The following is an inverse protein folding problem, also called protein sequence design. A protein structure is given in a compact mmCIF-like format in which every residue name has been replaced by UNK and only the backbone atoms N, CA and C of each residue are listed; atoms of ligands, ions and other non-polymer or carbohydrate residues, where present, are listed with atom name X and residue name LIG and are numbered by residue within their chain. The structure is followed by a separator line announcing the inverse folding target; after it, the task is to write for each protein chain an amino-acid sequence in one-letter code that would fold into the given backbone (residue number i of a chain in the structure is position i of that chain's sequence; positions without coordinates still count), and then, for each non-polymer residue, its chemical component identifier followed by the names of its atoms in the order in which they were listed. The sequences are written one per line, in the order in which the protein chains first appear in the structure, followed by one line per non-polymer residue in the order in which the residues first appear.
data_IF_416712367674
#
_entry.id   IF_416712367674
#
_cell.length_a   1.000
_cell.length_b   1.000
_cell.length_c   1.000
_cell.angle_alpha   90.00
_cell.angle_beta   90.00
_cell.angle_gamma   90.00
#
_symmetry.space_group_name_H-M   'P 1'
#
loop_
_entity.id
_entity.type
_entity.pdbx_description
1 polymer ?
#
# COMPACT_ATOMS: atom_id res chain seq x y z
N UNK A 1 -52.48 25.95 -24.22
CA UNK A 1 -50.94 26.33 -23.11
C UNK A 1 -50.43 25.10 -23.28
N UNK A 2 -49.40 24.39 -24.02
CA UNK A 2 -48.95 22.96 -23.17
C UNK A 2 -47.59 23.28 -22.67
N UNK A 3 -47.72 22.96 -21.81
CA UNK A 3 -46.70 22.81 -20.55
C UNK A 3 -45.52 21.56 -21.21
N UNK A 4 -44.19 21.98 -21.60
CA UNK A 4 -43.33 21.28 -21.62
C UNK A 4 -42.59 21.15 -20.37
N UNK A 5 -42.63 19.52 -19.49
CA UNK A 5 -42.17 19.47 -18.51
C UNK A 5 -40.38 19.16 -19.12
N UNK A 6 -39.30 19.64 -18.51
CA UNK A 6 -38.13 19.61 -18.89
C UNK A 6 -37.59 18.18 -18.26
N UNK A 7 -37.66 17.65 -19.24
CA UNK A 7 -37.02 16.08 -18.79
C UNK A 7 -35.30 15.74 -18.34
N UNK A 8 -35.14 16.17 -16.84
CA UNK A 8 -34.13 16.51 -16.56
C UNK A 8 -33.76 14.78 -16.39
N UNK A 9 -32.63 14.91 -17.13
CA UNK A 9 -31.72 12.88 -17.29
C UNK A 9 -30.61 13.39 -15.96
N UNK A 10 -31.05 12.89 -15.08
CA UNK A 10 -29.94 12.33 -14.30
C UNK A 10 -28.99 11.69 -14.15
N UNK A 11 -28.09 11.91 -14.71
CA UNK A 11 -27.18 11.20 -15.27
C UNK A 11 -26.60 10.65 -13.85
N UNK A 12 -27.00 8.62 -13.90
CA UNK A 12 -25.88 8.50 -13.16
C UNK A 12 -24.30 9.20 -12.75
N UNK A 13 -23.85 9.35 -11.74
CA UNK A 13 -22.53 9.90 -11.79
C UNK A 13 -22.12 7.90 -11.06
N UNK A 14 -21.29 7.54 -12.17
CA UNK A 14 -20.30 6.06 -12.19
C UNK A 14 -19.48 6.33 -10.67
N UNK A 15 -20.13 6.23 -9.93
CA UNK A 15 -19.02 6.49 -8.69
C UNK A 15 -18.11 4.71 -9.06
N UNK A 16 -16.85 5.77 -9.12
CA UNK A 16 -15.68 4.56 -9.71
C UNK A 16 -15.44 4.14 -8.00
N UNK A 17 -15.32 3.02 -8.01
CA UNK A 17 -15.30 2.24 -6.79
C UNK A 17 -14.32 1.62 -6.51
N UNK A 18 -13.07 1.39 -6.88
CA UNK A 18 -11.34 0.79 -6.84
C UNK A 18 -10.93 1.91 -7.23
N UNK A 19 -9.40 2.55 -6.24
CA UNK A 19 -9.73 2.09 -4.58
C UNK A 19 -10.62 3.05 -4.33
N UNK A 20 -10.57 3.33 -3.18
CA UNK A 20 -11.42 3.10 -1.61
C UNK A 20 -10.15 4.20 -0.71
N UNK A 21 -8.92 4.15 -0.77
CA UNK A 21 -7.64 4.47 -0.18
C UNK A 21 -6.88 4.64 -1.04
N UNK A 22 -5.85 5.98 -0.28
CA UNK A 22 -4.82 6.19 -1.00
C UNK A 22 -3.73 6.22 0.17
N UNK A 23 -2.62 5.28 -0.45
CA UNK A 23 -1.53 5.22 0.83
C UNK A 23 -0.29 5.13 0.21
N UNK A 24 0.59 6.60 0.43
CA UNK A 24 1.88 7.03 0.36
C UNK A 24 2.71 6.06 1.35
N UNK A 25 3.36 5.00 0.16
CA UNK A 25 4.23 4.49 1.21
C UNK A 25 5.74 4.88 0.81
N UNK A 26 6.09 4.41 1.97
CA UNK A 26 7.90 4.68 2.18
C UNK A 26 8.78 3.48 2.80
N UNK A 27 9.69 2.86 2.10
CA UNK A 27 10.70 1.82 2.47
C UNK A 27 11.77 2.83 3.07
N UNK A 28 12.50 1.79 3.57
CA UNK A 28 14.06 1.69 4.55
C UNK A 28 14.82 0.23 4.49
N UNK A 29 15.62 0.19 3.92
CA UNK A 29 16.32 -1.06 3.77
C UNK A 29 17.45 -0.60 5.31
N UNK A 30 16.96 -2.00 5.93
CA UNK A 30 18.33 -2.16 6.93
C UNK A 30 19.17 -3.35 6.21
N UNK A 31 20.38 -2.56 6.58
CA UNK A 31 21.45 -3.66 6.16
C UNK A 31 22.44 -4.18 7.45
N UNK A 32 23.66 -5.62 7.28
CA UNK A 32 24.22 -5.91 8.31
C UNK A 32 25.56 -5.30 7.77
N UNK A 33 25.97 -5.56 9.31
CA UNK A 33 27.54 -5.24 8.54
C UNK A 33 28.11 -5.19 7.22
N UNK A 34 27.68 -6.31 6.48
CA UNK A 34 28.43 -6.62 5.06
C UNK A 34 27.66 -5.99 4.18
N UNK A 35 26.51 -5.47 4.45
CA UNK A 35 25.93 -4.54 3.34
C UNK A 35 24.75 -5.46 3.15
N UNK A 36 24.55 -6.46 3.21
CA UNK A 36 23.71 -7.27 2.61
C UNK A 36 22.43 -6.80 3.66
N UNK A 37 21.26 -6.65 2.62
CA UNK A 37 19.73 -6.44 3.36
C UNK A 37 19.46 -7.78 4.18
N UNK A 38 19.07 -7.04 5.35
CA UNK A 38 18.47 -8.08 6.55
C UNK A 38 16.90 -7.87 6.49
N UNK A 39 16.59 -6.63 6.25
CA UNK A 39 14.79 -6.47 6.49
C UNK A 39 14.21 -5.12 6.08
N UNK A 40 13.17 -4.73 5.28
CA UNK A 40 12.50 -3.90 5.01
C UNK A 40 11.96 -3.09 5.77
N UNK A 41 11.69 -1.41 6.58
CA UNK A 41 11.16 -1.14 7.27
C UNK A 41 10.35 -0.32 6.29
N UNK A 42 8.93 -0.36 6.35
CA UNK A 42 7.51 0.10 5.98
C UNK A 42 7.04 1.31 6.46
N UNK A 43 6.36 2.00 5.69
CA UNK A 43 5.35 3.01 6.74
C UNK A 43 4.77 3.40 5.56
N UNK A 44 3.19 3.27 5.95
CA UNK A 44 2.17 3.29 5.11
C UNK A 44 1.15 4.60 5.13
N UNK A 45 1.30 5.43 4.94
CA UNK A 45 0.46 6.99 5.44
C UNK A 45 -0.52 6.74 4.67
N UNK A 46 -1.97 6.93 5.64
CA UNK A 46 -3.19 6.79 4.84
C UNK A 46 -3.43 8.39 4.52
N UNK A 47 -4.26 8.48 3.47
CA UNK A 47 -4.66 10.13 2.49
C UNK A 47 -5.01 10.94 3.82
N UNK A 48 -5.32 11.68 3.89
CA UNK A 48 -6.36 12.98 4.81
C UNK A 48 -7.68 12.37 5.42
N UNK A 49 -8.43 12.07 3.86
CA UNK A 49 -10.05 11.55 4.25
C UNK A 49 -10.00 10.37 4.62
N UNK A 50 -9.24 9.24 4.54
CA UNK A 50 -9.24 7.87 5.50
C UNK A 50 -8.73 8.34 6.20
N UNK A 51 -7.82 8.83 6.94
CA UNK A 51 -7.17 9.22 7.96
C UNK A 51 -8.22 9.66 9.28
N UNK A 52 -9.11 10.91 8.79
CA UNK A 52 -9.85 11.76 9.50
C UNK A 52 -10.81 10.49 9.77
N UNK A 53 -11.84 9.48 9.39
CA UNK A 53 -12.56 8.77 8.76
C UNK A 53 -12.28 7.20 9.87
N UNK A 54 -11.06 7.26 10.06
CA UNK A 54 -10.29 5.72 10.58
C UNK A 54 -10.25 6.47 11.91
N UNK A 55 -9.58 7.91 12.77
CA UNK A 55 -9.26 7.86 13.23
C UNK A 55 -10.53 8.44 14.35
N UNK A 56 -11.74 9.12 13.97
CA UNK A 56 -12.63 9.07 14.33
C UNK A 56 -13.74 7.85 14.50
N UNK A 57 -13.63 7.41 13.98
CA UNK A 57 -14.36 5.99 14.17
C UNK A 57 -13.46 5.18 15.64
N UNK A 58 -12.51 5.26 15.73
CA UNK A 58 -11.34 4.64 16.50
C UNK A 58 -11.42 5.71 18.17
N UNK A 59 -11.76 6.46 18.66
CA UNK A 59 -11.21 7.52 19.55
C UNK A 59 -11.08 6.84 20.88
N UNK A 60 -10.14 7.08 21.46
CA UNK A 60 -9.36 7.04 22.64
C UNK A 60 -9.27 5.62 23.29
N UNK A 61 -10.23 4.72 23.74
CA UNK A 61 -9.74 3.47 24.26
C UNK A 61 -9.64 2.71 23.45
N UNK A 62 -10.24 3.06 22.01
CA UNK A 62 -9.69 2.31 20.70
C UNK A 62 -8.87 2.18 20.09
N UNK A 63 -7.54 2.77 20.39
CA UNK A 63 -6.16 2.66 19.51
C UNK A 63 -5.59 1.39 19.57
N UNK A 64 -5.41 0.67 20.87
CA UNK A 64 -5.21 -0.93 20.89
C UNK A 64 -5.98 -1.49 20.31
N UNK A 65 -7.49 -1.83 20.12
CA UNK A 65 -8.05 -2.67 19.82
C UNK A 65 -8.00 -1.91 17.86
N UNK A 66 -7.82 -1.18 17.49
CA UNK A 66 -7.70 -0.48 16.34
C UNK A 66 -6.37 -0.75 15.91
N UNK A 67 -5.13 -0.79 16.70
CA UNK A 67 -3.84 -1.55 16.18
C UNK A 67 -3.98 -2.97 15.90
N UNK A 68 -4.62 -3.78 16.85
CA UNK A 68 -4.57 -5.00 16.34
C UNK A 68 -5.62 -5.12 15.17
N UNK A 69 -6.43 -4.36 14.96
CA UNK A 69 -7.35 -4.98 13.58
C UNK A 69 -6.67 -4.55 12.55
N UNK A 70 -5.55 -3.17 12.65
CA UNK A 70 -4.54 -3.47 11.57
C UNK A 70 -3.65 -4.10 11.23
N UNK A 71 -2.85 -4.47 12.50
CA UNK A 71 -2.22 -6.01 12.57
C UNK A 71 -2.26 -6.65 11.99
N UNK A 72 -3.74 -7.30 12.09
CA UNK A 72 -4.71 -8.63 11.17
C UNK A 72 -4.67 -8.34 10.09
N UNK A 73 -5.17 -7.09 9.37
CA UNK A 73 -5.46 -6.55 8.23
C UNK A 73 -4.28 -6.98 7.53
N UNK A 74 -2.88 -6.00 7.99
CA UNK A 74 -1.91 -6.27 7.15
C UNK A 74 -1.45 -7.39 6.98
N UNK A 75 -1.19 -8.52 8.10
CA UNK A 75 -1.09 -9.86 8.27
C UNK A 75 -1.79 -10.91 6.94
N UNK A 76 -2.82 -10.51 6.52
CA UNK A 76 -3.89 -10.64 5.96
C UNK A 76 -3.68 -10.55 4.47
N UNK A 77 -4.23 -9.17 4.22
CA UNK A 77 -3.90 -8.55 2.91
C UNK A 77 -3.00 -7.87 2.36
N UNK A 78 -1.56 -7.58 3.33
CA UNK A 78 -0.35 -7.10 2.08
C UNK A 78 0.55 -8.67 1.51
N UNK A 79 0.31 -7.77 0.49
CA UNK A 79 0.84 -8.61 -0.78
C UNK A 79 2.36 -8.00 -0.81
N UNK A 80 3.11 -8.92 -1.37
CA UNK A 80 4.45 -8.88 -1.71
C UNK A 80 5.01 -10.02 -2.05
N UNK A 81 5.48 -9.37 -4.17
CA UNK A 81 5.78 -10.16 -5.10
C UNK A 81 6.76 -9.62 -5.45
N UNK A 82 7.69 -11.06 -5.48
CA UNK A 82 9.15 -11.05 -5.90
C UNK A 82 9.69 -11.47 -7.01
N UNK A 83 10.92 -11.79 -7.64
CA UNK A 83 11.49 -12.76 -8.08
C UNK A 83 12.27 -13.49 -8.22
N UNK A 84 13.07 -13.31 -6.87
CA UNK A 84 13.74 -14.13 -6.31
C UNK A 84 13.39 -14.75 -4.81
N UNK A 85 13.65 -16.16 -4.33
CA UNK A 85 13.12 -16.59 -3.54
C UNK A 85 13.55 -16.26 -2.01
N UNK A 86 13.33 -15.06 -1.72
CA UNK A 86 13.25 -14.30 -0.93
C UNK A 86 11.95 -14.79 0.14
N UNK A 87 12.18 -14.93 1.35
CA UNK A 87 11.16 -15.29 2.40
C UNK A 87 11.39 -14.30 3.34
N UNK A 88 10.18 -13.62 3.89
CA UNK A 88 10.19 -12.97 5.11
C UNK A 88 9.98 -13.04 6.17
N UNK A 89 10.41 -13.65 7.03
CA UNK A 89 9.60 -13.21 8.60
C UNK A 89 8.10 -12.37 8.77
N UNK A 90 7.70 -13.39 9.68
CA UNK A 90 6.63 -12.04 9.97
C UNK A 90 6.98 -10.64 10.87
N UNK A 91 6.05 -9.72 10.18
CA UNK A 91 6.32 -8.20 10.50
C UNK A 91 6.54 -8.42 12.39
N UNK A 92 7.52 -6.97 12.38
CA UNK A 92 7.61 -7.26 13.30
C UNK A 92 7.76 -5.39 14.02
N UNK A 93 7.97 -4.84 15.25
CA UNK A 93 8.38 -3.61 15.50
C UNK A 93 6.93 -2.70 15.06
N UNK A 94 5.75 -3.14 15.05
CA UNK A 94 4.28 -2.77 14.20
C UNK A 94 3.93 -1.29 15.23
N UNK A 95 3.70 0.02 14.71
CA UNK A 95 3.46 1.22 15.60
C UNK A 95 2.52 1.79 14.73
N UNK A 96 1.58 2.60 15.25
CA UNK A 96 0.64 3.45 14.57
C UNK A 96 1.05 5.37 15.54
N UNK A 97 1.51 5.70 14.14
CA UNK A 97 1.18 7.20 14.30
C UNK A 97 0.26 8.23 14.19
N UNK A 98 -0.36 9.18 15.06
CA UNK A 98 -1.42 9.73 14.17
C UNK A 98 -1.35 11.39 14.74
N UNK A 99 0.59 11.78 14.35
CA UNK A 99 0.75 13.02 14.56
C UNK A 99 -0.28 13.69 13.62
N UNK A 100 -0.35 14.70 13.45
CA UNK A 100 -0.79 15.96 12.95
C UNK A 100 -2.29 15.84 11.75
N UNK A 101 -3.32 14.42 12.87
CA UNK A 101 -4.37 13.90 12.39
C UNK A 101 -4.11 13.03 10.79
N UNK A 102 -3.04 13.06 10.78
CA UNK A 102 -2.99 11.79 9.47
C UNK A 102 -2.47 9.83 9.79
N UNK A 103 -2.87 9.25 9.68
CA UNK A 103 -2.83 7.66 10.65
C UNK A 103 -1.61 6.93 9.87
N UNK A 104 -0.87 7.03 10.34
CA UNK A 104 0.27 6.12 9.55
C UNK A 104 1.03 4.56 10.47
N UNK A 105 1.11 3.86 9.59
CA UNK A 105 1.61 2.45 9.91
C UNK A 105 2.40 1.86 9.81
N UNK A 106 3.47 1.44 10.95
CA UNK A 106 4.68 1.66 10.41
C UNK A 106 5.36 -0.38 10.90
N UNK A 107 5.59 -0.95 10.14
CA UNK A 107 6.59 -2.20 10.83
C UNK A 107 7.99 -2.38 9.59
N UNK A 108 8.60 -3.58 10.74
CA UNK A 108 9.49 -4.33 10.32
C UNK A 108 9.17 -5.49 10.04
N UNK A 109 9.65 -5.95 8.76
CA UNK A 109 9.64 -6.91 7.40
C UNK A 109 11.09 -7.34 7.71
N UNK A 110 11.75 -8.46 7.77
CA UNK A 110 12.83 -9.18 8.31
C UNK A 110 12.60 -10.11 7.41
N UNK A 111 13.78 -10.33 6.59
CA UNK A 111 14.30 -11.31 5.56
C UNK A 111 14.23 -12.56 6.63
N UNK A 112 14.49 -13.75 6.24
CA UNK A 112 15.17 -14.96 6.94
C UNK A 112 16.12 -15.25 6.53
N UNK A 113 16.90 -14.93 5.50
CA UNK A 113 18.20 -14.65 5.31
C UNK A 113 18.47 -13.58 4.42
N UNK A 114 20.12 -12.89 4.81
CA UNK A 114 20.33 -11.65 4.24
C UNK A 114 20.52 -12.17 2.53
N UNK A 115 19.95 -11.17 2.28
CA UNK A 115 20.59 -10.59 0.34
C UNK A 115 21.03 -9.78 -0.18
N UNK A 116 21.85 -10.28 -1.05
CA UNK A 116 22.30 -9.05 -1.90
C UNK A 116 22.39 -8.88 -3.28
N UNK A 117 22.97 -8.09 -3.71
CA UNK A 117 22.61 -7.25 -5.33
C UNK A 117 21.09 -6.79 -5.58
N UNK A 118 20.39 -6.98 -6.71
CA UNK A 118 19.15 -6.52 -7.17
C UNK A 118 17.86 -7.15 -6.18
N UNK A 119 17.29 -7.01 -5.97
CA UNK A 119 16.26 -7.07 -5.49
C UNK A 119 14.09 -6.81 -6.30
N UNK A 120 13.90 -7.87 -7.37
CA UNK A 120 12.81 -6.82 -7.74
C UNK A 120 11.60 -7.66 -6.98
N UNK A 121 11.22 -6.76 -6.81
CA UNK A 121 9.88 -6.83 -5.49
C UNK A 121 8.32 -5.52 -6.29
N UNK A 122 7.46 -5.71 -5.68
CA UNK A 122 5.84 -5.32 -5.71
C UNK A 122 5.14 -5.10 -4.08
N UNK A 123 4.82 -3.64 -3.85
CA UNK A 123 4.28 -4.14 -2.58
C UNK A 123 2.52 -3.42 -2.46
N UNK A 124 1.66 -4.27 -2.22
CA UNK A 124 0.55 -3.89 -2.41
C UNK A 124 -0.56 -4.44 -1.70
N UNK A 125 -2.19 -3.55 -1.40
CA UNK A 125 -2.75 -4.61 -1.02
C UNK A 125 -3.66 -5.21 -1.79
N UNK A 126 -3.97 -6.73 -1.26
CA UNK A 126 -4.48 -7.56 -2.06
C UNK A 126 -5.21 -7.61 -2.98
N UNK A 127 -6.36 -7.25 -2.46
CA UNK A 127 -7.87 -6.80 -3.13
C UNK A 127 -7.64 -5.24 -3.98
N UNK A 128 -6.66 -4.45 -4.02
CA UNK A 128 -6.79 -2.82 -4.42
C UNK A 128 -7.80 -2.52 -3.51
N UNK A 129 -8.69 -2.45 -2.52
CA UNK A 129 -9.21 -1.75 -1.39
C UNK A 129 -8.46 -0.85 -1.42
N UNK A 130 -6.96 -0.66 -1.17
CA UNK A 130 -5.63 0.80 -1.04
C UNK A 130 -5.18 0.83 -2.33
N UNK A 131 -5.14 1.80 -3.05
CA UNK A 131 -3.99 2.16 -3.95
C UNK A 131 -2.92 2.42 -3.04
N UNK A 132 -1.27 1.60 -3.28
CA UNK A 132 -0.17 1.73 -2.19
C UNK A 132 0.56 2.01 -3.65
N UNK A 133 1.21 3.64 -3.36
CA UNK A 133 2.02 4.01 -3.99
C UNK A 133 3.25 4.56 -3.21
N UNK A 134 4.22 4.58 -4.13
CA UNK A 134 5.73 5.31 -3.42
C UNK A 134 5.02 6.53 -2.72
N UNK A 135 5.34 6.77 -2.13
CA UNK A 135 5.37 8.25 -1.79
C UNK A 135 6.74 9.56 -2.38
N UNK A 136 6.01 10.54 -3.14
CA UNK A 136 6.76 11.66 -3.77
C UNK A 136 8.05 11.83 -3.31
N UNK A 137 8.55 11.94 -2.07
CA UNK A 137 9.61 11.97 -1.70
C UNK A 137 10.00 10.86 -1.13
N UNK A 138 9.86 9.47 -1.24
CA UNK A 138 10.62 8.57 -1.01
C UNK A 138 12.26 8.65 -1.33
N UNK A 139 12.67 8.08 -0.60
CA UNK A 139 14.57 8.24 -0.20
C UNK A 139 14.86 7.27 -1.67
N UNK A 140 15.33 7.44 -2.06
CA UNK A 140 16.01 6.05 -3.55
C UNK A 140 17.58 5.76 -3.34
N UNK A 141 18.59 6.47 -2.40
CA UNK A 141 19.72 6.07 -2.18
C UNK A 141 20.00 6.26 -0.52
N UNK A 142 20.81 5.55 0.52
CA UNK A 142 20.74 5.71 1.70
C UNK A 142 22.27 5.21 1.54
N UNK A 143 22.94 5.98 3.09
CA UNK A 143 24.01 5.83 3.10
C UNK A 143 24.66 4.30 3.23
N UNK A 144 23.82 3.69 3.41
CA UNK A 144 24.13 2.60 3.92
C UNK A 144 24.50 1.16 2.39
N UNK A 145 24.39 2.38 1.04
CA UNK A 145 24.82 1.80 0.09
C UNK A 145 23.53 1.39 -0.92
N UNK A 146 22.40 0.99 -0.17
CA UNK A 146 21.15 0.75 -0.97
C UNK A 146 20.70 1.66 -1.96
N UNK A 147 20.47 1.37 -3.22
CA UNK A 147 19.98 2.20 -4.25
C UNK A 147 18.16 1.37 -4.47
N UNK A 148 17.14 2.51 -4.84
CA UNK A 148 16.19 2.10 -4.99
C UNK A 148 15.23 2.78 -6.24
N UNK A 149 15.39 1.78 -7.73
CA UNK A 149 14.56 2.34 -8.86
C UNK A 149 13.20 2.12 -8.46
N UNK A 150 11.89 2.72 -8.95
CA UNK A 150 10.57 2.54 -8.74
C UNK A 150 9.95 2.89 -10.55
N UNK A 151 9.53 1.59 -11.07
CA UNK A 151 8.70 1.92 -12.02
C UNK A 151 7.08 1.80 -11.78
N UNK A 152 6.67 2.83 -12.72
CA UNK A 152 5.31 2.68 -12.43
C UNK A 152 4.49 1.20 -13.35
N UNK A 153 3.50 1.21 -12.53
CA UNK A 153 2.36 0.21 -13.04
C UNK A 153 1.96 0.97 -14.05
N UNK A 154 1.22 -0.57 -15.11
CA UNK A 154 1.16 -0.36 -16.41
C UNK A 154 -0.53 -1.52 -16.76
N UNK A 155 -1.25 -0.75 -16.12
CA UNK A 155 -2.04 -2.06 -16.27
C UNK A 155 -3.07 -1.48 -17.72
N UNK A 156 -3.60 -3.10 -18.12
CA UNK A 156 -4.15 -2.68 -19.46
C UNK A 156 -5.73 -1.81 -19.36
N UNK A 157 -6.69 -1.56 -19.90
CA UNK A 157 -7.71 -1.15 -20.17
C UNK A 157 -8.63 -1.73 -19.80
N UNK A 158 -8.68 -3.54 -20.05
CA UNK A 158 -9.69 -4.64 -19.53
C UNK A 158 -9.44 -4.32 -17.52
N UNK A 159 -8.24 -4.09 -17.03
CA UNK A 159 -7.75 -4.45 -15.66
C UNK A 159 -8.63 -3.38 -14.96
N UNK A 160 -7.99 -2.04 -16.01
CA UNK A 160 -8.90 -0.60 -15.52
C UNK A 160 -10.23 -1.07 -15.35
N UNK A 161 -10.94 -1.10 -16.65
CA UNK A 161 -12.55 -1.55 -16.34
C UNK A 161 -12.82 -2.80 -15.44
N UNK A 162 -12.26 -3.74 -14.91
CA UNK A 162 -12.14 -4.65 -13.85
C UNK A 162 -12.41 -4.26 -12.26
N UNK A 163 -11.07 -2.96 -12.21
CA UNK A 163 -11.33 -2.50 -10.96
C UNK A 163 -12.77 -1.54 -10.86
N UNK A 164 -12.51 -1.12 -11.90
CA UNK A 164 -13.67 0.33 -11.98
C UNK A 164 -15.24 -0.37 -11.62
N UNK A 165 -15.35 -1.42 -12.22
CA UNK A 165 -16.73 -2.32 -12.04
C UNK A 165 -16.87 -2.81 -10.50
N UNK A 166 -16.18 -2.81 -9.74
CA UNK A 166 -16.14 -3.10 -8.14
C UNK A 166 -16.80 -2.00 -7.52
N UNK A 167 -18.01 -2.10 -6.66
CA UNK A 167 -18.37 -1.14 -5.51
C UNK A 167 -17.86 -1.84 -4.31
N UNK A 168 -17.83 -0.44 -3.05
CA UNK A 168 -17.67 -0.79 -1.78
C UNK A 168 -18.00 -1.83 -1.22
N UNK A 169 -18.67 -3.11 -1.57
CA UNK A 169 -19.08 -3.95 -1.11
C UNK A 169 -18.69 -4.98 -2.07
N UNK A 170 -17.89 -5.13 -3.36
CA UNK A 170 -17.68 -6.13 -3.90
C UNK A 170 -16.21 -6.47 -3.33
N UNK A 171 -16.53 -7.99 -3.08
CA UNK A 171 -15.04 -8.37 -3.02
C UNK A 171 -13.98 -8.68 -4.09
N UNK A 172 -13.14 -7.66 -4.01
CA UNK A 172 -12.52 -8.49 -5.77
C UNK A 172 -11.44 -9.61 -5.44
N UNK A 173 -11.00 -9.92 -6.49
CA UNK A 173 -10.20 -11.08 -6.32
C UNK A 173 -8.85 -11.08 -6.08
N UNK A 174 -8.11 -11.39 -5.16
CA UNK A 174 -7.14 -11.91 -4.63
C UNK A 174 -5.89 -11.43 -5.80
N UNK A 175 -5.12 -10.99 -5.47
CA UNK A 175 -4.10 -10.29 -6.43
C UNK A 175 -4.01 -9.33 -7.34
N UNK A 176 -5.33 -8.61 -7.43
CA UNK A 176 -5.61 -7.34 -7.91
C UNK A 176 -4.83 -6.40 -7.81
N UNK A 177 -4.62 -5.78 -6.78
CA UNK A 177 -3.70 -5.21 -6.22
C UNK A 177 -2.69 -5.04 -6.71
N UNK A 178 -1.77 -6.30 -6.61
CA UNK A 178 -0.32 -6.66 -7.51
C UNK A 178 -0.26 -6.10 -9.15
N UNK A 179 -1.33 -5.79 -9.53
CA UNK A 179 -1.63 -5.28 -11.29
C UNK A 179 -1.43 -3.91 -11.17
N UNK A 180 -1.98 -3.17 -10.31
CA UNK A 180 -2.13 -1.66 -10.09
C UNK A 180 -0.64 -1.43 -9.17
N UNK A 181 0.01 -2.07 -8.58
CA UNK A 181 1.44 -1.92 -7.88
C UNK A 181 2.76 -1.44 -8.53
N UNK A 182 3.34 -0.65 -8.00
CA UNK A 182 4.48 -0.25 -8.74
C UNK A 182 5.48 -1.11 -8.78
N UNK A 183 6.30 -1.47 -9.61
CA UNK A 183 7.55 -2.14 -9.72
C UNK A 183 9.17 -1.79 -8.76
N UNK A 184 9.53 -2.14 -7.47
CA UNK A 184 10.42 -1.88 -7.13
C UNK A 184 12.17 -2.67 -7.60
N UNK A 185 12.81 -1.93 -7.87
CA UNK A 185 14.31 -2.80 -7.75
C UNK A 185 15.17 -2.03 -6.68
N UNK A 186 15.56 -2.84 -5.78
CA UNK A 186 15.91 -2.51 -4.28
C UNK A 186 17.20 -3.27 -4.34
N UNK A 187 18.65 -2.95 -4.75
CA UNK A 187 19.95 -3.32 -4.79
C UNK A 187 21.06 -3.12 -3.75
N UNK A 188 21.12 -3.51 -3.03
CA UNK A 188 22.05 -3.28 -1.60
C UNK A 188 23.26 -4.75 -1.85
N UNK A 189 24.66 -3.77 -1.28
CA UNK A 189 25.56 -4.93 -0.97
C UNK A 189 25.84 -5.16 -2.32
N UNK A 190 27.19 -5.09 -2.93
CA UNK A 190 27.75 -5.66 -4.37
C UNK A 190 28.84 -6.23 -4.00
#
# INVERSE_FOLDING_TARGET
MKYLLPFLILCPALALAHPHQWIDLRITPQTDASGALIALRESWEFDPYSSEILLERNQDAALAQFKKDIDQFFAEQHGFTYSQKLAFAAPRETAIDTSGGILRYHYTLPLTQPARGALQFKIYENSYYMDVTYAADQTKQWDNGCRLTIREANPSAEEEELAASFDQNAQAPAGLGAVFAQTSELQCGE
#
